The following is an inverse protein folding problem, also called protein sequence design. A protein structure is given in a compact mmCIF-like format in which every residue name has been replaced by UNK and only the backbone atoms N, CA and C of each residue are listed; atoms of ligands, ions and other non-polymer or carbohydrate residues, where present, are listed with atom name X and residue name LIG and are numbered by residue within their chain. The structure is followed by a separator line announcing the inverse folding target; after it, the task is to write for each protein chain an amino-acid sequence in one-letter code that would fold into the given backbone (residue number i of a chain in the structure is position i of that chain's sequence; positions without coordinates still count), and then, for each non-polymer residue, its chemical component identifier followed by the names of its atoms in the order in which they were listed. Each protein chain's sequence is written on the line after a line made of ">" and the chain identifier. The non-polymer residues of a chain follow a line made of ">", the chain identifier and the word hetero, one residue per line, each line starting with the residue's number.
data_IF_848118475162
#
_entry.id   IF_848118475162
#
_cell.length_a   1.000
_cell.length_b   1.000
_cell.length_c   1.000
_cell.angle_alpha   90.00
_cell.angle_beta   90.00
_cell.angle_gamma   90.00
#
_symmetry.space_group_name_H-M   'P 1'
#
loop_
_entity.id
_entity.type
_entity.pdbx_description
1 polymer ?
#
# COMPACT_ATOMS: atom_id res chain seq x y z
N UNK A 1 -6.92 -3.05 6.88
CA UNK A 1 -6.10 -4.31 6.51
C UNK A 1 -5.86 -4.89 8.04
N UNK A 2 -6.34 -6.85 8.02
CA UNK A 2 -5.93 -7.30 8.89
C UNK A 2 -4.54 -8.21 9.01
N UNK A 3 -3.65 -7.70 8.63
CA UNK A 3 -2.23 -8.13 8.44
C UNK A 3 -2.03 -8.37 9.49
N UNK A 4 -1.25 -9.33 10.17
CA UNK A 4 -0.37 -9.37 11.38
C UNK A 4 0.36 -8.34 11.32
N UNK A 5 0.28 -7.62 12.74
CA UNK A 5 1.43 -6.20 13.13
C UNK A 5 2.63 -7.01 12.92
N UNK A 6 3.65 -8.42 13.36
CA UNK A 6 4.68 -8.74 13.37
C UNK A 6 5.05 -9.54 11.44
N UNK A 7 4.40 -8.93 11.00
CA UNK A 7 4.40 -8.96 9.41
C UNK A 7 4.76 -7.70 8.71
N UNK A 8 4.75 -6.51 9.27
CA UNK A 8 4.51 -4.91 8.71
C UNK A 8 6.20 -4.88 8.45
N UNK A 9 7.32 -5.52 9.00
CA UNK A 9 8.64 -5.49 9.57
C UNK A 9 9.28 -6.77 8.15
N UNK A 10 10.16 -6.21 7.29
CA UNK A 10 10.86 -7.41 7.00
C UNK A 10 11.73 -8.37 8.01
N UNK A 11 11.56 -9.42 7.92
CA UNK A 11 11.97 -10.66 8.75
C UNK A 11 12.27 -11.87 8.42
N UNK A 12 13.28 -12.22 8.50
CA UNK A 12 14.23 -13.60 8.28
C UNK A 12 12.91 -14.42 9.05
N UNK A 13 13.90 -15.73 10.05
CA UNK A 13 13.15 -16.88 10.56
C UNK A 13 12.68 -16.21 12.02
N UNK A 14 12.97 -14.87 12.32
CA UNK A 14 12.60 -14.28 13.73
C UNK A 14 11.72 -12.97 13.46
N UNK A 15 10.74 -12.87 13.97
CA UNK A 15 10.05 -11.31 13.97
C UNK A 15 10.73 -10.25 15.12
N UNK A 16 10.70 -9.27 14.50
CA UNK A 16 11.20 -8.40 15.45
C UNK A 16 10.15 -7.47 16.15
N UNK A 17 9.43 -7.60 17.31
CA UNK A 17 8.24 -6.93 17.62
C UNK A 17 9.14 -5.52 19.18
N UNK A 18 8.18 -5.26 19.10
CA UNK A 18 8.36 -4.25 20.17
C UNK A 18 7.59 -4.84 21.11
N UNK A 19 8.46 -4.71 22.72
CA UNK A 19 7.91 -5.33 23.82
C UNK A 19 6.33 -4.74 23.97
N UNK A 20 5.75 -3.25 23.45
CA UNK A 20 4.80 -2.85 24.02
C UNK A 20 3.81 -3.74 23.10
N UNK A 21 3.76 -3.98 22.29
CA UNK A 21 2.82 -5.11 21.48
C UNK A 21 3.08 -6.69 21.41
N UNK A 22 3.59 -7.09 22.27
CA UNK A 22 3.71 -8.43 22.48
C UNK A 22 2.08 -8.78 23.47
N UNK A 23 1.31 -9.36 23.29
CA UNK A 23 0.10 -10.16 23.49
C UNK A 23 -0.95 -9.85 23.14
N UNK A 24 -0.84 -8.50 22.09
CA UNK A 24 -1.84 -7.57 21.40
C UNK A 24 -2.53 -8.46 20.63
N UNK A 25 -3.66 -9.12 19.53
CA UNK A 25 -3.58 -9.87 18.52
C UNK A 25 -3.67 -8.33 17.49
N UNK A 26 -4.19 -7.07 17.35
CA UNK A 26 -4.09 -6.07 16.50
C UNK A 26 -3.92 -5.15 17.02
N UNK A 27 -2.78 -4.34 16.19
CA UNK A 27 -2.66 -2.69 16.08
C UNK A 27 -3.94 -1.87 16.58
N UNK A 28 -3.90 -0.98 17.27
CA UNK A 28 -5.01 -0.09 17.14
C UNK A 28 -4.65 0.85 16.16
N UNK A 29 -5.89 0.78 15.52
CA UNK A 29 -5.60 2.39 14.26
C UNK A 29 -5.87 3.68 15.36
N UNK A 30 -5.55 4.82 14.93
CA UNK A 30 -5.21 5.74 14.88
C UNK A 30 -5.07 7.00 13.93
N UNK A 31 -6.43 7.95 14.31
CA UNK A 31 -6.71 9.13 12.82
C UNK A 31 -5.91 10.20 13.61
N UNK A 32 -5.72 11.00 12.73
CA UNK A 32 -4.78 12.44 13.23
C UNK A 32 -5.70 13.35 12.43
N UNK A 33 -7.01 13.75 13.03
CA UNK A 33 -7.65 15.11 12.56
C UNK A 33 -7.21 16.30 12.96
N UNK A 34 -6.83 17.01 12.14
CA UNK A 34 -6.53 18.72 12.45
C UNK A 34 -7.74 19.80 12.42
N UNK A 35 -7.15 19.91 13.38
CA UNK A 35 -8.18 21.15 13.95
C UNK A 35 -8.11 22.76 14.01
N UNK A 36 -9.22 23.31 13.81
CA UNK A 36 -8.63 24.90 13.79
C UNK A 36 -9.70 25.12 14.75
N UNK A 37 -9.22 25.82 16.23
CA UNK A 37 -10.22 26.05 17.06
C UNK A 37 -9.80 27.57 17.47
N UNK A 38 -10.73 28.83 17.09
CA UNK A 38 -10.14 30.14 17.68
C UNK A 38 -8.93 30.28 16.79
N UNK A 39 -8.62 29.63 15.83
CA UNK A 39 -7.32 30.78 15.34
C UNK A 39 -5.97 29.61 15.56
N UNK A 40 -6.41 28.66 16.52
CA UNK A 40 -4.98 27.66 17.16
C UNK A 40 -5.24 26.55 15.96
N UNK A 41 -4.76 26.26 15.44
CA UNK A 41 -4.37 24.76 14.71
C UNK A 41 -3.93 23.61 15.92
N UNK A 42 -4.71 22.53 15.95
CA UNK A 42 -4.31 21.39 16.91
C UNK A 42 -4.89 19.95 15.92
N UNK A 43 -3.71 18.99 16.47
CA UNK A 43 -4.14 17.72 15.99
C UNK A 43 -4.66 16.65 16.97
N UNK A 44 -5.54 16.16 16.66
CA UNK A 44 -6.56 15.75 17.52
C UNK A 44 -6.59 13.76 17.22
N UNK A 45 -5.39 13.27 18.38
CA UNK A 45 -5.78 11.83 17.91
C UNK A 45 -7.02 10.89 18.14
N UNK A 46 -7.32 10.26 17.27
CA UNK A 46 -8.35 9.65 17.99
C UNK A 46 -8.47 7.98 16.86
N UNK A 47 -9.67 6.84 18.16
CA UNK A 47 -9.43 5.54 17.03
C UNK A 47 -10.59 6.22 16.20
N UNK A 48 -10.65 5.51 14.70
CA UNK A 48 -11.66 5.96 13.94
C UNK A 48 -13.04 4.91 13.77
N UNK A 49 -13.99 5.75 14.42
CA UNK A 49 -14.97 5.49 15.24
C UNK A 49 -16.20 5.33 13.92
N UNK A 50 -17.35 4.12 13.67
CA UNK A 50 -18.26 4.37 13.00
C UNK A 50 -19.55 4.45 13.64
N UNK A 51 -20.22 5.28 13.20
CA UNK A 51 -21.68 5.23 14.29
C UNK A 51 -22.74 5.50 13.66
N UNK A 52 -23.37 4.83 14.15
CA UNK A 52 -24.86 4.72 12.97
C UNK A 52 -26.16 4.25 13.94
N UNK A 53 -27.34 5.03 13.74
CA UNK A 53 -28.22 4.87 14.66
C UNK A 53 -29.72 3.79 13.93
N UNK A 54 -29.72 2.72 14.53
CA UNK A 54 -31.22 1.64 14.05
C UNK A 54 -32.00 1.70 14.67
N UNK A 55 -33.15 2.34 14.37
CA UNK A 55 -34.42 2.63 14.85
C UNK A 55 -35.00 1.51 15.79
N UNK A 56 -34.34 0.51 16.19
CA UNK A 56 -35.33 -0.82 16.70
C UNK A 56 -34.35 -0.79 18.21
N UNK A 57 -32.66 -0.87 17.81
CA UNK A 57 -31.54 -1.05 18.83
C UNK A 57 -30.72 -0.26 19.26
N UNK A 58 -31.16 0.88 19.08
CA UNK A 58 -30.28 2.05 19.53
C UNK A 58 -29.24 2.30 19.39
N UNK A 59 -28.17 3.02 20.03
CA UNK A 59 -26.51 3.45 19.20
C UNK A 59 -26.09 2.43 19.75
N UNK A 60 -25.26 2.00 18.28
CA UNK A 60 -23.79 1.08 18.10
C UNK A 60 -23.09 1.52 17.69
N UNK A 61 -22.05 1.43 18.45
CA UNK A 61 -20.98 1.58 17.72
C UNK A 61 -20.05 0.37 17.11
N UNK A 62 -18.90 0.91 15.81
CA UNK A 62 -18.52 -0.56 15.55
C UNK A 62 -16.59 0.38 15.12
N UNK A 63 -15.98 -0.45 15.29
CA UNK A 63 -14.55 -0.15 14.47
C UNK A 63 -15.12 0.30 13.00
N UNK A 64 -14.08 1.57 12.32
CA UNK A 64 -14.16 1.95 10.94
C UNK A 64 -12.93 1.42 10.32
N UNK A 65 -12.61 0.95 9.42
CA UNK A 65 -11.62 0.50 8.59
C UNK A 65 -11.12 1.32 7.56
N UNK A 66 -10.20 1.66 7.46
CA UNK A 66 -9.61 2.31 6.36
C UNK A 66 -9.08 1.36 5.54
N UNK A 67 -9.53 0.86 3.91
CA UNK A 67 -9.57 -0.16 2.85
C UNK A 67 -8.54 1.02 1.82
N UNK A 68 -7.65 0.02 1.44
CA UNK A 68 -6.73 0.20 0.13
C UNK A 68 -7.78 0.77 -0.99
N UNK A 69 -7.22 1.66 -1.46
CA UNK A 69 -8.06 2.33 -2.86
C UNK A 69 -7.60 1.16 -4.31
N UNK A 70 -6.33 0.39 -4.14
CA UNK A 70 -6.04 -0.16 -5.26
C UNK A 70 -5.34 -1.44 -4.75
N UNK A 71 -5.24 -2.55 -5.86
CA UNK A 71 -4.39 -3.60 -5.54
C UNK A 71 -3.26 -3.51 -6.60
N UNK A 72 -2.07 -4.06 -5.99
CA UNK A 72 -1.00 -4.07 -7.11
C UNK A 72 -0.37 -5.50 -7.34
N UNK A 73 -0.50 -6.16 -8.26
CA UNK A 73 -0.49 -7.12 -8.50
C UNK A 73 0.49 -7.27 -9.28
N UNK A 74 2.15 -7.83 -9.41
CA UNK A 74 3.27 -8.47 -9.80
C UNK A 74 2.87 -10.08 -10.45
N UNK A 75 3.13 -9.85 -11.64
CA UNK A 75 2.78 -11.44 -12.62
C UNK A 75 3.66 -12.27 -12.37
N UNK A 76 4.89 -11.60 -11.35
CA UNK A 76 5.84 -12.79 -11.41
C UNK A 76 6.52 -12.25 -10.14
N UNK A 77 6.54 -13.57 -9.10
CA UNK A 77 7.25 -13.38 -7.61
C UNK A 77 8.69 -13.33 -8.04
N UNK A 78 9.23 -14.08 -8.82
CA UNK A 78 10.79 -14.25 -8.64
C UNK A 78 11.28 -13.72 -10.21
N UNK A 79 11.89 -13.40 -10.56
CA UNK A 79 12.89 -12.69 -11.19
C UNK A 79 14.47 -12.73 -11.43
N UNK A 80 14.82 -13.91 -12.33
CA UNK A 80 16.23 -14.25 -12.31
C UNK A 80 16.80 -13.47 -13.41
N UNK A 81 17.95 -12.79 -13.28
CA UNK A 81 18.79 -12.10 -14.22
C UNK A 81 20.14 -12.62 -14.83
N UNK A 82 20.39 -13.35 -15.82
CA UNK A 82 21.70 -13.94 -15.78
C UNK A 82 22.49 -13.04 -17.05
N UNK A 83 22.08 -11.32 -17.39
CA UNK A 83 22.75 -10.51 -18.09
C UNK A 83 21.49 -10.04 -18.88
N UNK A 84 21.35 -8.99 -19.53
CA UNK A 84 20.27 -8.17 -20.38
C UNK A 84 18.86 -7.86 -19.45
N UNK A 85 18.71 -6.83 -20.18
CA UNK A 85 16.90 -6.69 -20.13
C UNK A 85 16.19 -7.70 -19.79
N UNK A 86 15.20 -7.40 -18.09
CA UNK A 86 14.26 -8.10 -18.16
C UNK A 86 12.77 -7.72 -18.14
N UNK A 87 11.85 -8.02 -18.39
CA UNK A 87 10.75 -7.65 -18.03
C UNK A 87 9.62 -8.10 -16.93
N UNK A 88 9.18 -7.42 -16.65
CA UNK A 88 8.36 -7.92 -15.43
C UNK A 88 6.46 -6.80 -15.79
N UNK A 89 5.72 -7.89 -15.52
CA UNK A 89 4.20 -7.26 -16.04
C UNK A 89 3.55 -6.91 -14.40
N UNK A 90 2.95 -5.78 -13.90
CA UNK A 90 2.22 -5.55 -12.67
C UNK A 90 0.69 -5.27 -13.65
N UNK A 91 0.07 -5.69 -12.46
CA UNK A 91 -1.86 -5.78 -12.74
C UNK A 91 -1.95 -4.04 -11.03
N UNK A 92 -2.64 -3.38 -12.01
CA UNK A 92 -3.42 -2.40 -10.60
C UNK A 92 -5.05 -2.97 -10.97
N UNK A 93 -5.20 -3.56 -9.37
CA UNK A 93 -6.72 -3.39 -9.57
C UNK A 93 -7.53 -2.04 -8.65
N UNK A 94 -8.38 -1.78 -9.93
CA UNK A 94 -9.07 -0.56 -8.70
C UNK A 94 -10.00 -1.16 -7.82
N UNK A 95 -9.73 -0.90 -6.28
CA UNK A 95 -10.84 -1.36 -5.54
C UNK A 95 -12.13 -0.29 -5.36
N UNK A 96 -11.96 0.82 -5.50
CA UNK A 96 -12.98 2.03 -6.01
C UNK A 96 -13.59 2.19 -7.74
N UNK A 97 -14.47 3.00 -7.33
CA UNK A 97 -14.53 3.73 -8.30
C UNK A 97 -13.58 5.02 -9.15
N UNK A 98 -13.17 5.52 -10.23
CA UNK A 98 -12.62 6.28 -11.13
C UNK A 98 -11.31 6.43 -10.17
N UNK A 99 -10.51 5.30 -10.42
CA UNK A 99 -9.24 5.11 -9.58
C UNK A 99 -8.06 5.92 -10.75
N UNK A 100 -7.46 7.02 -10.27
CA UNK A 100 -6.61 7.69 -10.79
C UNK A 100 -4.86 7.70 -9.81
N UNK A 101 -4.12 7.73 -10.91
CA UNK A 101 -2.92 7.95 -9.91
C UNK A 101 -1.74 7.78 -10.47
N UNK A 102 -0.28 6.93 -10.10
CA UNK A 102 0.67 6.67 -10.68
C UNK A 102 1.21 5.21 -10.28
N UNK A 103 1.46 4.79 -10.93
CA UNK A 103 2.12 3.53 -10.46
C UNK A 103 3.99 3.22 -10.60
N UNK A 104 4.81 3.63 -9.32
CA UNK A 104 5.96 3.46 -9.09
C UNK A 104 6.73 2.65 -8.71
N UNK A 105 7.97 2.32 -9.23
CA UNK A 105 8.91 1.14 -8.92
C UNK A 105 10.08 1.36 -8.25
N UNK A 106 10.62 0.96 -6.86
CA UNK A 106 12.05 0.74 -6.22
C UNK A 106 12.67 -0.48 -6.62
N UNK A 107 13.77 0.02 -7.33
CA UNK A 107 14.86 -1.38 -8.19
C UNK A 107 15.81 -1.00 -6.24
N UNK A 108 16.51 -2.57 -6.51
CA UNK A 108 17.97 -2.42 -5.94
C UNK A 108 19.01 -1.63 -6.19
N UNK A 109 20.09 -2.18 -5.68
CA UNK A 109 21.15 -1.41 -6.15
C UNK A 109 21.68 -1.67 -7.26
N UNK A 110 22.20 -0.55 -8.41
CA UNK A 110 22.89 -1.50 -9.35
C UNK A 110 21.88 -1.73 -10.63
N UNK A 111 20.79 -1.79 -10.60
CA UNK A 111 19.45 -1.96 -11.32
C UNK A 111 18.87 -0.78 -11.86
N UNK A 112 18.49 -0.56 -13.23
CA UNK A 112 18.07 0.64 -13.89
C UNK A 112 16.48 0.21 -14.69
N UNK A 113 15.47 1.08 -14.86
CA UNK A 113 14.26 0.77 -15.70
C UNK A 113 14.12 1.96 -16.52
N UNK A 114 13.25 1.72 -17.76
CA UNK A 114 12.64 2.91 -18.05
C UNK A 114 11.87 3.86 -17.73
N UNK A 115 12.48 5.19 -17.82
CA UNK A 115 11.70 6.30 -17.22
C UNK A 115 10.24 6.92 -17.50
N UNK A 116 9.27 5.66 -18.13
CA UNK A 116 8.27 5.91 -18.61
C UNK A 116 7.17 6.24 -17.65
N UNK A 117 6.50 7.27 -17.26
CA UNK A 117 4.74 7.00 -16.45
C UNK A 117 4.32 6.79 -16.90
N UNK A 118 3.91 5.69 -15.73
CA UNK A 118 2.69 4.83 -15.16
C UNK A 118 1.75 5.22 -15.01
N UNK A 119 1.10 6.13 -15.92
CA UNK A 119 -0.56 6.68 -14.83
C UNK A 119 -1.37 5.58 -15.09
N UNK A 120 -2.02 5.59 -14.40
CA UNK A 120 -3.07 4.68 -13.84
C UNK A 120 -4.43 5.16 -13.86
N UNK A 121 -5.69 4.79 -14.83
CA UNK A 121 -6.80 5.78 -14.97
C UNK A 121 -7.88 4.02 -15.12
N UNK A 122 -8.17 4.10 -14.26
CA UNK A 122 -9.33 3.04 -14.14
C UNK A 122 -10.95 3.28 -13.73
N UNK A 123 -11.74 3.16 -14.81
CA UNK A 123 -13.13 3.94 -14.43
C UNK A 123 -14.15 3.09 -13.41
N UNK A 124 -14.09 1.94 -13.78
CA UNK A 124 -15.31 1.13 -12.40
C UNK A 124 -14.04 0.28 -11.42
N UNK A 125 -14.74 -0.13 -10.38
CA UNK A 125 -14.40 -0.51 -9.50
C UNK A 125 -14.12 -2.23 -9.87
N UNK A 126 -12.64 -3.01 -9.57
CA UNK A 126 -12.79 -4.48 -9.96
C UNK A 126 -12.47 -4.37 -11.17
N UNK A 127 -12.07 -3.77 -12.16
CA UNK A 127 -11.17 -3.41 -13.11
C UNK A 127 -9.54 -3.31 -13.29
N UNK A 128 -9.27 -4.06 -14.24
CA UNK A 128 -7.56 -4.02 -14.24
C UNK A 128 -6.94 -2.90 -15.24
N UNK A 129 -5.64 -2.58 -15.16
CA UNK A 129 -4.90 -1.93 -15.59
C UNK A 129 -3.63 -2.89 -15.74
N UNK A 130 -2.76 -2.90 -16.66
CA UNK A 130 -1.52 -3.69 -17.38
C UNK A 130 -0.45 -2.71 -17.08
N UNK A 131 0.47 -2.85 -16.64
CA UNK A 131 2.01 -1.98 -16.85
C UNK A 131 2.93 -2.99 -17.16
N UNK A 132 3.92 -2.71 -17.99
CA UNK A 132 4.94 -3.57 -18.12
C UNK A 132 6.14 -2.68 -17.98
N UNK A 133 7.12 -3.43 -16.90
CA UNK A 133 8.61 -2.71 -17.13
C UNK A 133 9.76 -3.33 -17.09
N UNK A 134 10.75 -2.31 -17.68
CA UNK A 134 12.11 -3.20 -18.06
C UNK A 134 13.08 -3.34 -17.06
N UNK A 135 13.50 -4.27 -16.24
CA UNK A 135 14.25 -4.20 -15.34
C UNK A 135 15.97 -4.22 -16.05
N UNK A 136 16.69 -3.32 -16.13
CA UNK A 136 18.13 -3.22 -17.06
C UNK A 136 19.48 -4.01 -15.90
N UNK A 137 19.78 -5.02 -15.99
CA UNK A 137 21.17 -5.00 -14.88
C UNK A 137 22.05 -3.98 -15.33
N UNK A 138 22.86 -3.64 -13.89
CA UNK A 138 24.56 -2.84 -14.88
C UNK A 138 25.51 -3.74 -13.87
N UNK A 139 26.37 -3.15 -14.34
CA UNK A 139 27.64 -4.49 -14.15
C UNK A 139 27.79 -4.55 -12.45
N UNK A 140 26.85 -3.51 -11.36
CA UNK A 140 27.02 -3.55 -9.65
C UNK A 140 25.53 -4.30 -9.46
N UNK A 141 24.83 -4.76 -10.20
CA UNK A 141 23.09 -5.21 -10.16
C UNK A 141 23.41 -6.30 -8.63
N UNK A 142 23.13 -5.94 -7.69
CA UNK A 142 22.90 -6.54 -6.74
C UNK A 142 21.35 -7.35 -6.61
N UNK A 143 21.41 -8.77 -5.64
CA UNK A 143 20.19 -9.13 -5.25
C UNK A 143 19.37 -8.65 -4.31
N UNK A 144 18.26 -8.31 -4.50
CA UNK A 144 17.69 -7.37 -3.32
C UNK A 144 15.97 -7.79 -3.92
N UNK A 145 14.86 -6.93 -3.01
CA UNK A 145 13.60 -7.41 -3.24
C UNK A 145 13.11 -5.68 -4.19
N UNK A 146 12.37 -5.86 -5.32
CA UNK A 146 11.88 -4.88 -5.94
C UNK A 146 10.30 -4.29 -5.33
N UNK A 147 10.34 -3.36 -5.34
CA UNK A 147 9.02 -3.18 -4.52
C UNK A 147 7.59 -1.90 -5.41
N UNK A 148 6.59 -2.43 -5.82
CA UNK A 148 6.24 -1.47 -6.63
C UNK A 148 4.94 -0.76 -6.06
N UNK A 149 4.63 0.36 -6.22
CA UNK A 149 3.67 1.65 -5.21
C UNK A 149 2.80 2.06 -6.18
N UNK A 150 1.58 2.40 -5.72
CA UNK A 150 0.48 2.91 -6.64
C UNK A 150 0.28 4.37 -5.68
N UNK A 151 0.14 5.38 -6.09
CA UNK A 151 0.03 6.85 -5.29
C UNK A 151 -0.59 7.35 -6.49
N UNK A 152 -2.19 7.62 -5.55
CA UNK A 152 -3.27 8.80 -6.25
C UNK A 152 -3.55 9.81 -4.90
N UNK A 153 -4.54 10.15 -5.43
CA UNK A 153 -5.03 11.48 -4.36
C UNK A 153 -6.49 10.73 -3.64
N UNK A 154 -6.79 9.62 -3.80
CA UNK A 154 -7.76 8.70 -2.84
C UNK A 154 -7.01 7.97 -1.85
N UNK A 155 -6.00 7.82 -2.24
CA UNK A 155 -4.87 7.27 -1.20
C UNK A 155 -3.99 6.35 -2.16
N UNK A 156 -3.14 5.27 -1.36
CA UNK A 156 -1.52 4.64 -1.83
C UNK A 156 -1.89 3.21 -1.50
N UNK A 157 -1.33 2.42 -1.86
CA UNK A 157 -0.99 0.68 -2.18
C UNK A 157 -0.16 0.30 -2.47
N UNK A 158 0.83 -0.27 -1.65
CA UNK A 158 2.52 -1.12 -2.23
C UNK A 158 2.15 -2.55 -2.18
N UNK A 159 3.40 -3.13 -2.59
CA UNK A 159 3.62 -4.22 -2.82
C UNK A 159 4.70 -5.04 -3.45
#
# INVERSE_FOLDING_TARGET
>A
MDAPFWLEKPHGTLFNIPSKLIGLPVLKQHAFLPLNIAGTDMVAEMPPLYKWVDRVEGERTSPAYAVPVASVIPKSDVLIATGGTQSITVEVEALTDDLTGQLNITLPLGWATTKDLKAVNIAKKNERQSFTFQLIPGEKAQAGAVRFEFVGPKGRSDR
#
